data_IF_610221883891
#
_entry.id   IF_610221883891
#
_cell.length_a   1.000
_cell.length_b   1.000
_cell.length_c   1.000
_cell.angle_alpha   90.00
_cell.angle_beta   90.00
_cell.angle_gamma   90.00
#
_symmetry.space_group_name_H-M   'P 1'
#
loop_
_entity.id
_entity.type
_entity.pdbx_description
1 polymer ?
#
# COMPACT_ATOMS: atom_id res chain seq x y z
N UNK A 1 4.75 2.41 16.67
CA UNK A 1 5.80 3.35 16.78
C UNK A 1 5.80 4.71 16.83
N UNK A 2 4.99 5.62 16.31
CA UNK A 2 5.11 6.91 15.90
C UNK A 2 4.33 6.79 16.87
N UNK A 3 3.75 6.66 17.69
CA UNK A 3 2.45 6.86 18.75
C UNK A 3 3.60 7.03 19.68
N UNK A 4 4.16 6.15 20.05
CA UNK A 4 5.25 5.60 20.88
C UNK A 4 6.21 7.16 21.13
N UNK A 5 6.94 7.54 19.80
CA UNK A 5 7.55 8.68 20.13
C UNK A 5 7.04 10.37 19.94
N UNK A 6 5.65 9.86 19.90
CA UNK A 6 5.48 11.68 19.62
C UNK A 6 5.24 12.47 20.72
N UNK A 7 5.62 11.48 22.21
CA UNK A 7 5.51 12.34 23.54
C UNK A 7 6.90 13.14 23.70
N UNK A 8 8.03 12.54 23.19
CA UNK A 8 8.94 13.21 22.82
C UNK A 8 9.94 13.50 21.87
N UNK A 9 8.98 13.76 20.38
CA UNK A 9 9.96 14.09 18.84
C UNK A 9 8.61 14.87 18.48
N UNK A 10 8.88 15.92 17.69
CA UNK A 10 7.82 16.60 17.66
C UNK A 10 8.03 16.83 16.01
N UNK A 11 9.71 16.72 15.78
CA UNK A 11 10.30 16.82 14.17
C UNK A 11 9.14 15.63 13.39
N UNK A 12 8.53 15.96 12.42
CA UNK A 12 7.97 15.30 11.19
C UNK A 12 8.32 14.46 10.52
N UNK A 13 10.04 15.10 10.80
CA UNK A 13 10.75 13.76 9.54
C UNK A 13 11.83 12.93 10.43
N UNK A 14 11.64 13.31 12.01
CA UNK A 14 12.14 12.43 12.67
C UNK A 14 11.07 11.34 13.28
N UNK A 15 9.78 11.42 13.13
CA UNK A 15 8.81 10.95 13.29
C UNK A 15 8.97 9.70 12.02
N UNK A 16 9.23 10.17 10.97
CA UNK A 16 8.52 9.37 9.72
C UNK A 16 10.22 8.46 9.65
N UNK A 17 10.95 8.55 9.65
CA UNK A 17 12.11 7.42 9.98
C UNK A 17 11.56 6.34 11.43
N UNK A 18 11.44 6.84 11.87
CA UNK A 18 10.61 6.00 13.27
C UNK A 18 9.60 5.24 12.49
N UNK A 19 8.78 5.78 11.68
CA UNK A 19 7.90 4.51 11.10
C UNK A 19 8.33 4.00 9.59
N UNK A 20 9.33 4.71 9.29
CA UNK A 20 10.12 3.81 8.56
C UNK A 20 10.56 2.15 8.98
N UNK A 21 11.61 2.87 10.25
CA UNK A 21 11.96 1.82 10.74
C UNK A 21 11.34 0.55 11.47
N UNK A 22 9.90 0.81 11.63
CA UNK A 22 8.47 0.15 12.27
C UNK A 22 8.27 -0.86 11.47
N UNK A 23 8.31 -0.22 9.68
CA UNK A 23 7.67 -0.41 8.78
C UNK A 23 8.79 -1.75 8.54
N UNK A 24 9.56 -1.82 8.46
CA UNK A 24 11.09 -2.64 7.99
C UNK A 24 10.77 -3.74 9.17
N UNK A 25 11.00 -3.67 10.02
CA UNK A 25 10.80 -4.71 11.52
C UNK A 25 9.61 -5.25 11.33
N UNK A 26 8.54 -4.83 10.45
CA UNK A 26 7.41 -5.69 10.51
C UNK A 26 7.78 -6.62 9.20
N UNK A 27 8.03 -6.08 8.24
CA UNK A 27 8.52 -6.47 7.29
C UNK A 27 9.71 -7.90 7.24
N UNK A 28 10.84 -7.83 8.33
CA UNK A 28 11.30 -8.68 8.40
C UNK A 28 10.31 -9.79 9.43
N UNK A 29 9.93 -9.69 10.42
CA UNK A 29 8.92 -10.51 10.55
C UNK A 29 7.98 -11.15 9.50
N UNK A 30 7.68 -10.33 8.61
CA UNK A 30 7.07 -11.08 7.34
C UNK A 30 7.52 -12.25 6.88
N UNK A 31 8.53 -11.29 5.99
CA UNK A 31 9.63 -12.18 5.54
C UNK A 31 10.59 -13.53 6.42
N UNK A 32 10.25 -13.88 7.01
CA UNK A 32 10.89 -14.65 8.32
C UNK A 32 9.75 -15.86 8.30
N UNK A 33 8.22 -15.27 8.44
CA UNK A 33 7.13 -15.93 8.40
C UNK A 33 7.40 -17.23 7.06
N UNK A 34 7.51 -15.96 6.12
CA UNK A 34 7.42 -16.53 4.25
C UNK A 34 8.30 -17.99 4.35
N UNK A 35 9.46 -17.38 4.83
CA UNK A 35 11.06 -18.16 4.90
C UNK A 35 10.89 -19.61 5.52
N UNK A 36 9.65 -19.58 6.68
CA UNK A 36 9.42 -20.79 7.51
C UNK A 36 8.40 -21.58 6.96
N UNK A 37 7.60 -21.14 6.31
CA UNK A 37 6.55 -21.76 4.75
C UNK A 37 7.16 -22.36 4.15
N UNK A 38 8.90 -22.59 3.94
CA UNK A 38 9.11 -22.88 3.04
C UNK A 38 8.93 -22.38 1.69
N UNK A 39 8.76 -20.97 1.59
CA UNK A 39 8.94 -20.30 0.33
C UNK A 39 10.02 -19.71 0.16
N UNK A 40 10.86 -19.76 -1.25
CA UNK A 40 11.49 -19.01 -1.31
C UNK A 40 11.55 -17.20 -1.66
N UNK A 41 12.42 -16.64 -0.61
CA UNK A 41 11.78 -15.12 -0.71
C UNK A 41 13.46 -14.58 -0.29
N UNK A 42 13.64 -13.47 -1.05
CA UNK A 42 14.79 -13.06 -0.51
C UNK A 42 15.39 -12.33 0.97
N UNK A 43 16.67 -12.89 1.15
CA UNK A 43 17.38 -12.60 2.90
C UNK A 43 17.45 -11.29 2.84
N UNK A 44 17.38 -10.17 2.44
CA UNK A 44 17.23 -8.96 2.32
C UNK A 44 16.31 -8.07 3.11
N UNK A 45 15.75 -7.37 3.12
CA UNK A 45 14.80 -5.96 3.47
C UNK A 45 15.22 -4.67 2.59
N UNK A 46 14.54 -4.62 1.21
CA UNK A 46 15.23 -3.39 0.38
C UNK A 46 14.74 -2.41 1.27
N UNK A 47 15.93 -1.07 0.87
CA UNK A 47 15.40 0.07 1.16
C UNK A 47 15.17 1.25 -0.04
N UNK A 48 14.96 1.23 -1.04
CA UNK A 48 14.86 1.97 -2.15
C UNK A 48 14.13 0.60 -2.92
N UNK A 49 13.05 1.35 -4.06
CA UNK A 49 12.91 0.46 -4.98
C UNK A 49 13.13 -0.55 -5.81
N UNK A 50 14.49 0.84 -6.28
CA UNK A 50 15.39 -0.18 -7.45
C UNK A 50 16.18 -1.35 -6.75
N UNK A 51 16.67 -1.52 -5.32
CA UNK A 51 17.15 -2.67 -4.75
C UNK A 51 16.13 -3.60 -4.96
N UNK A 52 14.78 -3.36 -4.51
CA UNK A 52 13.33 -4.64 -4.43
C UNK A 52 13.29 -4.55 -6.11
N UNK A 53 13.36 -4.30 -6.93
CA UNK A 53 13.41 -4.39 -8.47
C UNK A 53 14.67 -5.33 -8.67
N UNK A 54 15.80 -5.26 -8.23
CA UNK A 54 16.98 -5.80 -8.60
C UNK A 54 16.62 -7.60 -7.71
N UNK A 55 16.34 -7.38 -6.76
CA UNK A 55 16.10 -8.91 -5.95
C UNK A 55 14.76 -9.33 -6.73
N UNK A 56 13.86 -8.99 -7.15
CA UNK A 56 12.98 -9.54 -7.92
C UNK A 56 13.60 -10.46 -9.22
N UNK A 57 14.29 -9.93 -9.43
CA UNK A 57 15.10 -10.41 -10.53
C UNK A 57 15.86 -12.03 -10.43
N UNK A 58 15.72 -12.35 -8.98
CA UNK A 58 16.99 -13.21 -8.19
C UNK A 58 15.57 -14.19 -7.33
N UNK A 59 14.59 -13.59 -7.10
CA UNK A 59 13.53 -14.28 -6.09
C UNK A 59 12.01 -13.55 -6.01
N UNK A 60 11.70 -15.00 -6.38
CA UNK A 60 10.30 -15.29 -6.55
C UNK A 60 9.65 -14.43 -5.68
N UNK A 61 9.66 -13.99 -4.29
CA UNK A 61 9.69 -13.08 -3.70
C UNK A 61 10.37 -12.32 -2.67
N UNK A 62 10.27 -10.68 -2.63
CA UNK A 62 10.70 -10.23 -1.98
C UNK A 62 9.73 -8.90 -0.81
N UNK A 63 10.28 -8.90 0.28
CA UNK A 63 9.58 -8.33 1.28
C UNK A 63 10.25 -6.52 1.48
N UNK A 64 9.70 -5.52 1.30
CA UNK A 64 10.44 -4.70 1.25
C UNK A 64 9.27 -3.59 2.89
N UNK A 65 9.65 -2.64 3.73
CA UNK A 65 9.11 -1.53 4.09
C UNK A 65 9.24 -0.39 3.49
N UNK A 66 8.81 0.56 4.36
CA UNK A 66 8.91 1.96 4.14
C UNK A 66 10.86 2.63 3.48
N UNK A 67 10.59 3.10 2.47
CA UNK A 67 12.04 3.72 2.07
C UNK A 67 12.27 5.43 2.55
N UNK A 68 11.35 6.19 2.32
CA UNK A 68 12.29 7.51 2.84
C UNK A 68 11.46 8.55 3.40
N UNK A 69 11.68 9.50 4.08
CA UNK A 69 10.36 10.34 4.94
C UNK A 69 9.77 10.79 3.66
N UNK A 70 8.05 11.13 4.26
CA UNK A 70 7.07 11.71 3.20
C UNK A 70 6.68 10.78 2.14
N UNK A 71 7.66 9.57 1.60
CA UNK A 71 5.99 8.38 1.39
C UNK A 71 5.94 7.58 2.52
N UNK A 72 4.39 7.04 1.96
CA UNK A 72 3.28 6.50 2.68
C UNK A 72 3.70 5.03 2.02
N UNK A 73 3.22 4.05 2.58
CA UNK A 73 3.69 2.54 2.10
C UNK A 73 2.81 2.41 0.89
N UNK A 74 1.58 2.49 0.48
CA UNK A 74 0.57 2.57 -0.47
C UNK A 74 1.43 3.73 -1.67
N UNK A 75 2.34 4.63 -1.93
CA UNK A 75 2.75 4.98 -2.46
C UNK A 75 4.19 4.20 -3.00
N UNK A 76 4.91 4.00 -2.09
CA UNK A 76 5.90 2.68 -2.35
C UNK A 76 5.55 1.91 -3.10
N UNK A 77 3.96 0.74 -2.48
CA UNK A 77 3.71 -0.25 -3.45
C UNK A 77 3.29 -0.52 -5.13
N UNK A 78 2.82 1.23 -4.84
CA UNK A 78 2.44 1.54 -6.56
C UNK A 78 3.86 1.95 -7.29
N UNK A 79 4.76 2.54 -6.79
CA UNK A 79 5.76 2.75 -7.42
C UNK A 79 6.75 1.68 -7.81
N UNK A 80 6.49 0.50 -6.59
CA UNK A 80 7.60 -0.85 -6.83
C UNK A 80 6.54 -1.38 -8.40
N UNK A 81 5.24 -1.53 -7.98
CA UNK A 81 4.53 -2.12 -9.28
C UNK A 81 4.90 -1.76 -10.53
N UNK A 82 4.55 -0.32 -10.47
CA UNK A 82 5.02 0.37 -11.65
C UNK A 82 6.43 -0.05 -12.29
N UNK A 83 7.34 0.12 -11.23
CA UNK A 83 8.75 0.03 -12.03
C UNK A 83 9.18 -1.46 -11.91
N UNK A 84 8.57 -1.96 -11.86
CA UNK A 84 8.61 -3.95 -12.00
C UNK A 84 7.27 -4.10 -13.14
N UNK A 85 6.45 -3.05 -13.56
CA UNK A 85 5.71 -3.47 -14.74
C UNK A 85 4.39 -4.69 -14.05
N UNK A 86 4.07 -4.81 -13.13
CA UNK A 86 3.54 -5.45 -12.57
C UNK A 86 2.02 -5.71 -13.11
N UNK A 87 0.89 -6.70 -13.38
CA UNK A 87 -0.15 -7.02 -13.76
C UNK A 87 -0.75 -5.95 -13.00
N UNK A 88 -0.53 -6.38 -11.46
CA UNK A 88 -1.37 -5.16 -10.45
C UNK A 88 -1.07 -4.54 -9.28
N UNK A 89 -1.21 -3.59 -8.39
CA UNK A 89 -0.87 -3.40 -7.03
C UNK A 89 -1.89 -3.86 -6.02
N UNK A 90 -2.17 -4.50 -5.51
CA UNK A 90 -3.60 -4.98 -3.56
C UNK A 90 -2.81 -3.85 -3.29
N UNK A 91 -3.62 -2.98 -2.44
CA UNK A 91 -4.05 -2.28 -1.30
C UNK A 91 -4.80 -2.84 -0.24
N UNK A 92 -4.16 -3.83 0.67
CA UNK A 92 -4.34 -3.95 1.91
C UNK A 92 -4.42 -3.51 3.09
N UNK A 93 -5.51 -3.22 3.21
CA UNK A 93 -6.19 -2.07 4.33
C UNK A 93 -6.95 -2.27 5.32
N UNK A 94 -7.60 -1.80 5.98
CA UNK A 94 -8.45 -1.85 6.91
C UNK A 94 -9.95 -1.36 7.09
N UNK A 95 -10.38 -1.42 5.76
CA UNK A 95 -11.86 -1.07 4.94
C UNK A 95 -12.10 -2.17 3.74
N UNK A 96 -13.07 -2.48 3.97
CA UNK A 96 -13.95 -3.62 2.93
C UNK A 96 -13.78 -3.04 1.89
N UNK A 97 -13.99 -2.01 1.07
CA UNK A 97 -14.17 -1.10 0.25
C UNK A 97 -13.97 0.33 -0.06
N UNK A 98 -13.40 0.97 -0.93
CA UNK A 98 -13.69 2.22 -1.21
C UNK A 98 -15.00 2.64 -1.12
N UNK A 99 -14.74 4.29 -0.36
CA UNK A 99 -16.32 4.39 -0.48
C UNK A 99 -16.44 5.77 -0.76
N UNK A 100 -17.52 6.70 -0.85
CA UNK A 100 -17.71 8.22 -1.45
C UNK A 100 -17.16 8.90 -0.39
N UNK A 101 -17.37 8.63 0.76
CA UNK A 101 -16.75 9.49 2.34
C UNK A 101 -16.47 8.17 3.11
N UNK A 102 -15.56 9.07 4.09
CA UNK A 102 -15.66 8.04 5.33
C UNK A 102 -16.45 7.48 5.91
N UNK A 103 -16.85 6.02 6.03
CA UNK A 103 -17.68 5.52 6.50
C UNK A 103 -18.46 5.83 8.12
N UNK A 104 -17.49 6.16 8.85
CA UNK A 104 -17.40 6.35 10.08
C UNK A 104 -17.71 7.33 10.40
N UNK A 105 -17.68 8.67 9.68
CA UNK A 105 -18.24 9.67 9.77
C UNK A 105 -19.81 10.12 8.74
N UNK A 106 -19.61 9.66 7.67
CA UNK A 106 -21.01 9.70 6.90
C UNK A 106 -21.28 7.59 6.91
N UNK A 107 -22.17 7.37 7.53
CA UNK A 107 -22.70 5.85 7.50
C UNK A 107 -23.84 5.90 6.46
N UNK A 108 -23.86 6.71 5.58
CA UNK A 108 -24.71 6.59 4.08
C UNK A 108 -23.64 6.34 3.09
N UNK A 109 -22.18 6.63 3.70
CA UNK A 109 -21.45 6.87 2.50
C UNK A 109 -21.92 5.60 0.94
N UNK A 110 -21.53 5.68 0.01
CA UNK A 110 -21.61 4.69 -1.05
C UNK A 110 -20.43 3.92 -0.82
N UNK A 111 -20.62 2.32 -1.25
CA UNK A 111 -19.26 1.81 -1.32
C UNK A 111 -19.31 1.22 -3.02
N UNK A 112 -17.95 1.23 -3.35
CA UNK A 112 -17.90 0.73 -4.47
C UNK A 112 -17.28 -0.57 -4.69
N UNK A 113 -17.88 -1.56 -6.01
CA UNK A 113 -17.06 -2.40 -6.38
C UNK A 113 -16.26 -2.30 -7.22
N UNK A 114 -16.72 -1.55 -8.06
CA UNK A 114 -15.76 -1.32 -9.16
C UNK A 114 -15.41 0.56 -9.48
N UNK A 115 -13.94 0.71 -9.87
CA UNK A 115 -13.79 2.25 -10.10
C UNK A 115 -13.03 2.49 -11.24
N UNK A 116 -12.98 3.37 -11.68
CA UNK A 116 -12.04 3.83 -12.85
C UNK A 116 -11.04 4.77 -12.11
N UNK A 117 -9.37 4.77 -12.19
CA UNK A 117 -8.32 5.56 -11.62
C UNK A 117 -8.84 6.79 -11.19
N UNK A 118 -9.75 7.07 -12.65
CA UNK A 118 -10.04 8.81 -12.35
C UNK A 118 -10.85 8.95 -11.41
N UNK A 119 -11.94 7.93 -11.22
CA UNK A 119 -12.88 8.21 -10.58
C UNK A 119 -12.41 8.07 -8.96
N UNK A 120 -11.51 7.23 -8.68
CA UNK A 120 -10.60 6.81 -7.06
C UNK A 120 -9.97 7.98 -7.22
N UNK A 121 -8.70 8.86 -7.69
CA UNK A 121 -8.55 9.84 -7.84
C UNK A 121 -9.42 11.14 -7.25
N UNK A 122 -10.59 11.04 -7.88
CA UNK A 122 -11.64 12.28 -7.29
C UNK A 122 -12.00 12.02 -6.21
N UNK A 123 -11.94 11.02 -5.62
CA UNK A 123 -12.76 10.58 -4.27
C UNK A 123 -10.97 11.14 -3.20
N UNK A 124 -10.45 10.38 -3.66
CA UNK A 124 -9.01 10.63 -2.71
C UNK A 124 -8.57 11.78 -3.06
N UNK A 125 -8.90 13.08 -3.39
CA UNK A 125 -8.43 14.17 -3.88
C UNK A 125 -6.98 14.12 -4.97
N UNK A 126 -6.48 15.14 -4.93
CA UNK A 126 -5.08 15.91 -5.69
C UNK A 126 -3.67 15.06 -5.44
N UNK A 127 -3.56 14.65 -6.63
CA UNK A 127 -1.56 13.98 -6.12
C UNK A 127 -0.92 14.94 -5.22
N UNK A 128 -1.30 15.49 -4.27
CA UNK A 128 -0.35 16.33 -3.13
C UNK A 128 -0.37 15.94 -1.94
N UNK A 129 0.67 16.30 -0.82
CA UNK A 129 0.95 15.97 0.30
C UNK A 129 0.18 17.08 1.33
N UNK A 130 -0.63 18.16 0.31
CA UNK A 130 -0.79 19.19 1.48
C UNK A 130 -2.07 19.08 2.27
N UNK A 131 -2.90 17.48 2.36
CA UNK A 131 -3.29 17.59 3.33
C UNK A 131 -2.71 16.39 4.27
N UNK A 132 -1.67 16.47 5.13
CA UNK A 132 -1.00 15.64 6.15
C UNK A 132 -2.56 15.79 6.79
N UNK A 133 -2.39 14.20 7.09
CA UNK A 133 -3.41 14.26 8.42
C UNK A 133 -4.90 13.50 7.69
N UNK A 134 -5.60 14.07 6.70
CA UNK A 134 -6.86 13.18 6.15
C UNK A 134 -6.58 11.81 6.18
N UNK A 135 -6.99 10.75 6.91
CA UNK A 135 -6.86 9.38 6.69
C UNK A 135 -7.55 8.88 5.23
N UNK A 136 -6.92 8.87 4.45
CA UNK A 136 -7.70 8.77 2.65
C UNK A 136 -7.35 7.01 2.96
N UNK A 137 -7.95 6.53 1.73
CA UNK A 137 -7.94 4.91 1.70
C UNK A 137 -7.27 4.54 0.90
N UNK A 138 -6.66 5.22 0.10
CA UNK A 138 -5.11 5.23 -0.86
C UNK A 138 -4.61 6.32 -0.69
N UNK A 139 -3.11 6.53 -0.51
CA UNK A 139 -2.66 7.63 -1.11
C UNK A 139 -2.72 8.38 -2.30
N UNK A 140 -3.06 9.76 -2.14
CA UNK A 140 -3.65 10.48 -3.51
C UNK A 140 -2.01 10.54 -4.34
N UNK A 141 -1.10 10.51 -4.00
CA UNK A 141 0.36 10.49 -4.95
C UNK A 141 0.33 9.16 -5.62
N UNK A 142 0.11 8.42 -4.66
CA UNK A 142 0.14 6.66 -5.06
C UNK A 142 -0.96 6.55 -6.33
N UNK A 143 -1.92 6.78 -6.07
CA UNK A 143 -3.01 7.09 -7.19
C UNK A 143 -3.01 7.84 -8.31
N UNK A 144 -2.28 8.91 -8.30
CA UNK A 144 -1.74 9.92 -9.53
C UNK A 144 -0.74 9.16 -10.48
N UNK A 145 0.29 8.89 -9.40
CA UNK A 145 1.10 7.66 -10.38
C UNK A 145 0.48 6.12 -11.16
N UNK A 146 -0.12 5.42 -9.97
CA UNK A 146 -1.18 4.57 -11.09
C UNK A 146 -1.98 4.87 -12.14
N UNK A 147 -2.32 6.16 -12.05
CA UNK A 147 -3.41 6.53 -13.66
C UNK A 147 -2.17 7.03 -14.38
N UNK A 148 -0.99 7.71 -13.74
CA UNK A 148 -0.10 7.77 -15.37
C UNK A 148 0.53 6.85 -16.03
N UNK A 149 0.07 5.65 -15.42
CA UNK A 149 0.83 4.56 -15.73
C UNK A 149 -0.08 3.39 -16.28
N UNK A 150 -1.61 3.50 -15.74
CA UNK A 150 -2.23 2.69 -16.20
C UNK A 150 -2.36 0.89 -15.50
N UNK A 151 -1.70 1.51 -14.28
CA UNK A 151 -1.70 0.52 -13.34
C UNK A 151 -2.85 0.11 -12.81
N UNK A 152 -3.64 -0.78 -12.85
CA UNK A 152 -4.82 -1.40 -11.95
C UNK A 152 -4.54 -1.95 -10.81
N UNK A 153 -5.29 -1.42 -9.61
CA UNK A 153 -5.54 -1.78 -7.96
C UNK A 153 -6.76 -2.35 -7.76
N UNK A 154 -6.26 -3.61 -6.53
CA UNK A 154 -6.99 -3.75 -6.51
C UNK A 154 -7.40 -3.29 -4.79
N UNK A 155 -8.08 -2.88 -3.98
CA UNK A 155 -8.31 -2.28 -2.56
C UNK A 155 -9.41 -3.03 -1.96
N UNK A 156 -8.96 -3.60 -1.07
CA UNK A 156 -9.47 -4.83 0.24
C UNK A 156 -9.01 -4.76 1.89
N UNK A 157 -10.21 -5.29 2.28
CA UNK A 157 -9.65 -5.50 3.97
C UNK A 157 -8.44 -6.92 3.94
N UNK A 158 -7.25 -6.22 4.41
CA UNK A 158 -6.21 -6.94 4.87
C UNK A 158 -6.50 -8.50 5.80
N UNK A 159 -7.55 -8.39 6.68
CA UNK A 159 -7.32 -9.09 7.82
C UNK A 159 -7.77 -10.14 7.50
N UNK A 160 -8.93 -10.47 6.69
CA UNK A 160 -8.97 -11.74 5.68
C UNK A 160 -8.09 -11.78 5.06
N UNK A 161 -7.04 -12.87 5.30
CA UNK A 161 -6.10 -12.98 3.71
C UNK A 161 -6.77 -14.04 2.77
N UNK A 162 -7.53 -14.54 2.72
CA UNK A 162 -8.87 -15.11 1.58
C UNK A 162 -8.92 -13.68 0.41
N UNK A 163 -9.28 -12.59 0.97
CA UNK A 163 -9.32 -11.82 0.27
C UNK A 163 -7.99 -11.44 -1.17
N UNK A 164 -7.07 -11.42 -0.55
CA UNK A 164 -5.27 -11.11 -0.91
C UNK A 164 -5.21 -12.52 -1.71
N UNK A 165 -5.57 -13.55 -1.65
CA UNK A 165 -5.18 -14.79 -2.36
C UNK A 165 -6.53 -14.65 -3.41
N UNK A 166 -7.45 -14.67 -3.45
CA UNK A 166 -8.74 -14.45 -3.81
C UNK A 166 -8.27 -13.10 -5.08
N UNK A 167 -7.97 -11.84 -4.65
CA UNK A 167 -7.44 -10.97 -5.73
C UNK A 167 -6.27 -11.43 -6.73
N UNK A 168 -5.22 -12.30 -6.23
CA UNK A 168 -3.94 -12.54 -6.50
C UNK A 168 -4.68 -13.70 -7.82
N UNK A 169 -5.08 -14.35 -7.24
CA UNK A 169 -5.61 -15.47 -8.26
C UNK A 169 -6.71 -14.92 -9.63
N UNK A 170 -7.25 -13.98 -9.48
CA UNK A 170 -7.91 -13.58 -10.27
C UNK A 170 -8.82 -13.33 -10.08
N UNK A 171 -10.17 -14.48 -8.90
CA UNK A 171 -11.09 -14.89 -8.77
C UNK A 171 -11.72 -13.58 -8.05
N UNK A 172 -13.24 -13.38 -7.72
CA UNK A 172 -14.26 -12.97 -7.13
C UNK A 172 -13.52 -12.18 -5.73
N UNK A 173 -13.61 -11.47 -5.58
CA UNK A 173 -13.67 -10.91 -3.65
C UNK A 173 -13.98 -9.78 -3.23
N UNK A 174 -14.45 -9.75 -1.78
CA UNK A 174 -14.93 -8.07 -1.76
C UNK A 174 -13.75 -7.38 -1.43
N UNK A 175 -13.87 -6.45 -2.14
CA UNK A 175 -13.16 -5.19 -2.36
C UNK A 175 -13.82 -3.99 -3.30
N UNK A 176 -12.43 -3.20 -3.75
CA UNK A 176 -13.20 -2.84 -5.00
C UNK A 176 -11.66 -2.89 -6.00
N UNK A 177 -12.42 -3.05 -7.09
CA UNK A 177 -11.40 -3.49 -8.23
C UNK A 177 -11.23 -1.68 -9.15
N UNK A 178 -10.32 -1.61 -9.05
CA UNK A 178 -10.01 -0.21 -9.87
C UNK A 178 -8.93 -0.79 -11.09
N UNK A 179 -9.46 0.01 -12.22
CA UNK A 179 -9.31 -0.02 -13.23
C UNK A 179 -8.86 0.98 -14.29
N UNK A 180 -7.29 0.82 -14.99
CA UNK A 180 -7.45 2.45 -16.08
C UNK A 180 -8.53 3.52 -17.03
#
# INVERSE_FOLDING_TARGET
GIDLARPVIQDLSHLDRIGIAATRLNATIVREAIAEGGVEVSENIPKSIDEAVDELSDFPVVVMGGTVPGHTTDAVAIRLAVQFEAEKCIIATNVAKVHSEDPRENPGAESFDRLTLDELQQIVGPPDHSDAGSSKVVDPVGVGEARENGLPLDVLDGRDPRRISSSINGEDFEGTMVTP
#
